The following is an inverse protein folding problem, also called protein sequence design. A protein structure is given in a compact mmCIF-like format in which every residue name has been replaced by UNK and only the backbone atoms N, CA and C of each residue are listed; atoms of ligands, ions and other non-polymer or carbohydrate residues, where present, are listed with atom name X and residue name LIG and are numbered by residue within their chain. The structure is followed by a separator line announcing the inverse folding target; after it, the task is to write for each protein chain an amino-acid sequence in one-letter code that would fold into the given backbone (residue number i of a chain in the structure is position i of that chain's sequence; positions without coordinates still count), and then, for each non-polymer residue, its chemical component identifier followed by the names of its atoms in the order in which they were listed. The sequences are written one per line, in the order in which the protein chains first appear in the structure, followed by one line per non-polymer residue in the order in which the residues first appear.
data_IF_240063985571
#
_entry.id   IF_240063985571
#
_cell.length_a   1.000
_cell.length_b   1.000
_cell.length_c   1.000
_cell.angle_alpha   90.00
_cell.angle_beta   90.00
_cell.angle_gamma   90.00
#
_symmetry.space_group_name_H-M   'P 1'
#
loop_
_entity.id
_entity.type
_entity.pdbx_description
1 polymer ?
#
# COMPACT_ATOMS: atom_id res chain seq x y z
N UNK A 1 -5.16 -31.73 16.32
CA UNK A 1 -5.88 -30.69 15.66
C UNK A 1 -6.31 -30.45 14.20
N UNK A 2 -6.46 -29.97 13.40
CA UNK A 2 -6.62 -29.97 12.28
C UNK A 2 -5.42 -29.14 11.83
N UNK A 3 -4.77 -29.39 10.58
CA UNK A 3 -3.86 -28.66 10.17
C UNK A 3 -4.33 -27.28 9.59
N UNK A 4 -3.88 -25.95 9.88
CA UNK A 4 -4.22 -24.82 10.01
C UNK A 4 -3.50 -23.97 9.20
N UNK A 5 -3.99 -23.05 8.21
CA UNK A 5 -3.19 -21.63 7.49
C UNK A 5 -2.97 -20.51 8.54
N UNK A 6 -2.23 -19.57 8.40
CA UNK A 6 -1.98 -18.27 8.65
C UNK A 6 -3.11 -17.84 9.03
N UNK A 7 -4.00 -17.57 8.24
CA UNK A 7 -5.25 -16.77 7.94
C UNK A 7 -6.30 -17.42 9.77
N UNK A 8 -6.19 -18.71 9.19
CA UNK A 8 -7.42 -19.49 10.54
C UNK A 8 -6.91 -19.59 11.55
N UNK A 9 -5.26 -19.38 11.96
CA UNK A 9 -4.61 -19.41 13.72
C UNK A 9 -5.18 -17.83 13.78
N UNK A 10 -5.03 -17.04 13.09
CA UNK A 10 -5.35 -15.71 13.67
C UNK A 10 -6.77 -15.58 13.67
N UNK A 11 -7.66 -15.55 13.11
CA UNK A 11 -9.28 -15.64 13.07
C UNK A 11 -9.87 -16.20 14.20
N UNK A 12 -9.70 -17.71 14.16
CA UNK A 12 -10.25 -18.54 15.57
C UNK A 12 -9.80 -17.88 17.28
N UNK A 13 -8.52 -17.35 16.85
CA UNK A 13 -7.87 -16.99 17.93
C UNK A 13 -8.69 -15.48 18.64
N UNK A 14 -9.38 -15.25 17.64
CA UNK A 14 -10.24 -13.77 17.89
C UNK A 14 -11.38 -13.60 17.36
N UNK A 15 -12.46 -14.70 16.71
CA UNK A 15 -13.93 -14.86 17.17
C UNK A 15 -14.49 -14.94 18.70
N UNK A 16 -14.92 -14.07 19.05
CA UNK A 16 -16.30 -13.82 20.42
C UNK A 16 -17.38 -14.53 19.76
N UNK A 17 -17.74 -14.35 18.98
CA UNK A 17 -19.42 -15.26 18.38
C UNK A 17 -19.69 -15.48 17.41
N UNK A 18 -19.32 -16.48 17.04
CA UNK A 18 -20.17 -17.61 15.49
C UNK A 18 -21.10 -17.76 15.61
N UNK A 19 -22.28 -16.93 14.33
CA UNK A 19 -23.66 -17.17 14.19
C UNK A 19 -23.76 -18.51 13.11
N UNK A 20 -25.46 -18.58 13.69
CA UNK A 20 -25.62 -19.68 12.45
C UNK A 20 -25.70 -19.49 11.12
N UNK A 21 -25.82 -18.36 10.83
CA UNK A 21 -26.28 -17.66 9.41
C UNK A 21 -24.14 -17.36 8.57
N UNK A 22 -23.24 -17.78 9.75
CA UNK A 22 -22.28 -17.78 9.00
C UNK A 22 -21.26 -16.41 9.20
N UNK A 23 -21.26 -15.17 10.13
CA UNK A 23 -21.81 -14.09 10.16
C UNK A 23 -20.73 -14.24 11.63
N UNK A 24 -19.81 -13.88 11.63
CA UNK A 24 -18.85 -13.76 13.34
C UNK A 24 -18.46 -12.85 13.85
N UNK A 25 -18.87 -12.56 15.00
CA UNK A 25 -18.23 -11.35 15.49
C UNK A 25 -16.89 -11.39 16.09
N UNK A 26 -16.24 -10.79 15.35
CA UNK A 26 -14.50 -10.80 15.76
C UNK A 26 -13.87 -9.98 16.28
N UNK A 27 -13.30 -10.25 16.82
CA UNK A 27 -12.12 -9.19 18.33
C UNK A 27 -11.16 -8.71 17.47
N UNK A 28 -11.44 -7.20 17.30
CA UNK A 28 -10.09 -6.10 17.24
C UNK A 28 -9.21 -5.12 17.73
N UNK A 29 -7.64 -6.15 17.69
CA UNK A 29 -7.04 -5.59 18.50
C UNK A 29 -6.25 -4.16 18.68
N UNK A 30 -6.41 -3.75 16.95
CA UNK A 30 -5.52 -2.29 16.86
C UNK A 30 -6.68 -2.06 16.07
N UNK A 31 -6.82 -0.63 15.95
CA UNK A 31 -7.39 0.15 14.78
C UNK A 31 -6.42 1.85 14.19
N UNK A 32 -6.43 1.96 13.14
CA UNK A 32 -5.48 3.47 12.80
C UNK A 32 -6.87 3.59 11.85
N UNK A 33 -6.79 5.20 12.40
CA UNK A 33 -7.39 6.51 12.16
C UNK A 33 -6.52 7.27 11.37
N UNK A 34 -7.55 7.93 10.28
CA UNK A 34 -6.79 9.12 9.80
C UNK A 34 -8.55 10.41 9.39
N UNK A 35 -8.02 11.68 8.82
CA UNK A 35 -8.98 12.58 8.82
C UNK A 35 -10.19 12.51 7.85
N UNK A 36 -9.90 11.67 6.95
CA UNK A 36 -10.92 11.66 5.97
C UNK A 36 -12.00 10.42 6.29
N UNK A 37 -11.91 9.32 7.31
CA UNK A 37 -13.26 8.30 7.32
C UNK A 37 -13.48 8.49 9.02
N UNK A 38 -12.41 9.21 9.73
CA UNK A 38 -13.01 9.27 11.04
C UNK A 38 -13.87 10.50 11.63
N UNK A 39 -14.24 11.19 11.03
CA UNK A 39 -15.14 12.46 11.40
C UNK A 39 -16.74 12.14 11.89
N UNK A 40 -17.34 11.48 11.29
CA UNK A 40 -18.50 10.74 11.86
C UNK A 40 -18.34 9.97 12.46
N UNK A 41 -17.42 8.64 11.98
CA UNK A 41 -17.62 7.90 13.66
C UNK A 41 -17.22 8.61 14.60
N UNK A 42 -16.78 9.61 14.90
CA UNK A 42 -16.32 10.15 16.17
C UNK A 42 -17.85 11.23 16.54
N UNK A 43 -18.27 11.61 15.87
CA UNK A 43 -20.01 12.60 15.59
C UNK A 43 -20.64 11.20 16.14
N UNK A 44 -20.85 9.91 15.44
CA UNK A 44 -21.64 9.33 16.18
C UNK A 44 -21.77 8.22 17.77
N UNK A 45 -19.95 8.48 18.17
CA UNK A 45 -19.78 8.17 19.31
C UNK A 45 -20.35 9.29 20.16
N UNK A 46 -20.08 10.94 19.83
CA UNK A 46 -20.78 12.02 20.63
C UNK A 46 -22.35 12.10 20.75
N UNK A 47 -23.03 11.97 19.67
CA UNK A 47 -24.39 11.83 19.69
C UNK A 47 -24.79 10.29 20.35
N UNK A 48 -24.40 9.30 20.36
CA UNK A 48 -24.60 8.15 21.38
C UNK A 48 -24.19 8.16 22.68
N UNK A 49 -23.47 9.23 23.10
CA UNK A 49 -23.09 9.57 24.67
C UNK A 49 -21.82 8.65 24.55
N UNK A 50 -21.03 7.49 23.91
CA UNK A 50 -20.45 6.33 23.99
C UNK A 50 -18.78 7.60 23.31
N UNK A 51 -17.96 6.66 24.82
CA UNK A 51 -16.48 6.59 24.27
C UNK A 51 -15.90 5.44 23.65
N UNK A 52 -14.45 5.63 23.22
CA UNK A 52 -13.59 4.25 22.60
C UNK A 52 -13.12 3.28 23.61
N UNK A 53 -13.53 2.15 23.63
CA UNK A 53 -13.44 0.95 24.46
C UNK A 53 -12.07 1.16 25.24
N UNK A 54 -10.70 1.19 24.23
CA UNK A 54 -9.83 1.24 24.26
C UNK A 54 -9.02 2.24 23.38
N UNK A 55 -8.63 3.26 24.32
CA UNK A 55 -8.15 4.36 23.38
C UNK A 55 -7.06 3.94 22.86
N UNK A 56 -6.30 3.86 23.75
CA UNK A 56 -4.73 3.27 23.65
C UNK A 56 -4.35 2.53 22.60
N UNK A 57 -5.56 1.57 22.26
CA UNK A 57 -5.13 0.27 20.97
C UNK A 57 -5.80 1.00 19.72
N UNK A 58 -5.95 2.46 19.85
CA UNK A 58 -6.24 3.16 18.47
C UNK A 58 -5.17 4.61 18.25
N UNK A 59 -4.54 4.50 17.22
CA UNK A 59 -3.28 5.20 16.71
C UNK A 59 -3.83 6.19 15.60
N UNK A 60 -3.36 7.50 15.59
CA UNK A 60 -4.00 8.26 14.43
C UNK A 60 -3.25 9.45 13.87
N UNK A 61 -3.48 9.95 12.52
CA UNK A 61 -2.41 10.34 12.22
C UNK A 61 -3.20 11.36 10.46
N UNK A 62 -2.78 12.39 10.49
CA UNK A 62 -3.78 12.95 8.87
C UNK A 62 -2.41 13.00 8.20
N UNK A 63 -3.03 12.43 7.00
CA UNK A 63 -2.32 12.27 6.18
C UNK A 63 -2.60 12.01 4.19
N UNK A 64 -3.78 12.37 4.14
CA UNK A 64 -4.47 12.51 3.27
C UNK A 64 -4.39 14.45 2.72
N UNK A 65 -4.97 14.58 3.30
CA UNK A 65 -4.84 16.47 3.04
C UNK A 65 -4.16 17.21 3.86
N UNK A 66 -2.98 16.56 4.15
CA UNK A 66 -1.45 17.70 4.78
C UNK A 66 -0.83 17.97 3.07
N UNK A 67 -0.27 19.30 3.46
CA UNK A 67 0.52 19.56 2.25
C UNK A 67 1.80 19.29 2.51
N UNK A 68 2.36 19.15 1.17
CA UNK A 68 3.54 18.16 0.37
C UNK A 68 4.70 19.05 0.76
N UNK A 69 4.78 20.31 0.62
CA UNK A 69 4.73 21.74 0.29
C UNK A 69 5.58 22.41 1.58
N UNK A 70 5.51 24.02 1.82
CA UNK A 70 6.31 24.34 2.77
C UNK A 70 4.97 24.54 3.90
N UNK A 71 4.98 23.76 5.14
CA UNK A 71 3.57 23.47 5.96
C UNK A 71 3.81 24.71 6.73
N UNK A 72 4.41 25.65 6.91
CA UNK A 72 4.45 26.71 7.43
C UNK A 72 3.04 27.82 6.98
N UNK A 73 3.13 27.78 5.59
CA UNK A 73 1.76 28.07 5.19
C UNK A 73 0.73 27.87 5.51
N UNK A 74 0.46 26.89 6.05
CA UNK A 74 -0.95 26.05 6.73
C UNK A 74 -1.15 25.13 5.33
N UNK A 75 -3.02 24.96 5.73
CA UNK A 75 -3.71 24.44 4.62
C UNK A 75 -4.34 25.16 3.98
N UNK A 76 -4.64 25.59 3.09
CA UNK A 76 -4.74 26.16 1.74
C UNK A 76 -6.07 26.16 1.30
N UNK A 77 -6.55 24.87 1.19
CA UNK A 77 -7.95 24.26 1.13
C UNK A 77 -8.72 24.60 2.43
N UNK A 78 -10.16 24.99 2.88
CA UNK A 78 -10.68 25.42 3.76
C UNK A 78 -11.07 23.46 4.20
N UNK A 79 -11.91 23.07 3.67
CA UNK A 79 -12.46 21.45 3.93
C UNK A 79 -11.14 20.55 4.07
N UNK A 80 -9.74 20.39 3.89
CA UNK A 80 -8.76 19.74 4.26
C UNK A 80 -8.04 20.40 5.37
N UNK A 81 -8.05 21.81 5.85
CA UNK A 81 -7.92 22.32 7.05
C UNK A 81 -9.13 21.70 8.51
N UNK A 82 -10.76 22.00 7.52
CA UNK A 82 -11.28 21.65 8.58
C UNK A 82 -11.33 19.86 9.40
N UNK A 83 -11.11 19.28 8.10
CA UNK A 83 -10.84 17.71 8.15
C UNK A 83 -9.53 17.16 9.24
N UNK A 84 -9.07 18.29 8.74
CA UNK A 84 -7.54 18.03 9.62
C UNK A 84 -7.82 18.43 11.53
N UNK A 85 -8.02 19.55 11.55
CA UNK A 85 -8.58 19.99 12.76
C UNK A 85 -9.85 19.24 13.55
N UNK A 86 -10.50 18.30 12.77
CA UNK A 86 -11.81 17.65 13.38
C UNK A 86 -11.15 16.68 14.24
N UNK A 87 -9.87 15.81 13.60
CA UNK A 87 -9.59 14.90 14.04
C UNK A 87 -8.64 15.08 15.18
N UNK A 88 -7.92 16.46 15.31
CA UNK A 88 -6.98 16.56 16.10
C UNK A 88 -7.96 17.06 17.42
N UNK A 89 -9.13 17.84 17.57
CA UNK A 89 -10.37 17.69 18.48
C UNK A 89 -10.44 16.42 19.23
N UNK A 90 -11.03 15.24 17.89
CA UNK A 90 -11.60 14.24 18.46
C UNK A 90 -10.31 13.41 18.97
N UNK A 91 -9.33 13.42 18.73
CA UNK A 91 -8.17 12.66 19.14
C UNK A 91 -8.12 13.24 20.92
N UNK A 92 -8.24 14.60 21.19
CA UNK A 92 -7.71 15.24 22.28
C UNK A 92 -9.15 14.93 23.24
N UNK A 93 -10.76 15.13 22.92
CA UNK A 93 -11.36 15.28 23.41
C UNK A 93 -11.78 13.46 23.77
N UNK A 94 -11.29 12.24 23.11
CA UNK A 94 -11.07 11.04 23.50
C UNK A 94 -9.92 10.02 24.58
N UNK A 95 -8.68 10.88 24.25
CA UNK A 95 -7.73 10.25 24.71
C UNK A 95 -6.97 9.76 23.77
N UNK A 96 -7.11 9.92 22.64
CA UNK A 96 -6.25 9.00 21.20
C UNK A 96 -5.14 9.74 21.13
N UNK A 97 -3.76 8.56 21.04
CA UNK A 97 -2.85 9.13 20.62
C UNK A 97 -2.79 9.62 19.04
N UNK A 98 -2.51 11.08 18.88
CA UNK A 98 -2.23 11.24 17.35
C UNK A 98 -1.06 11.79 16.97
N UNK A 99 -0.17 11.46 15.85
CA UNK A 99 0.60 12.43 15.43
C UNK A 99 0.53 13.08 14.35
N UNK A 100 0.03 14.71 15.35
CA UNK A 100 -0.89 15.68 14.30
C UNK A 100 0.46 15.88 13.14
N UNK A 101 0.23 17.19 12.04
CA UNK A 101 0.69 17.38 11.12
C UNK A 101 2.39 17.99 11.36
N UNK A 102 2.75 18.66 12.50
CA UNK A 102 4.01 18.91 12.49
C UNK A 102 4.72 18.15 13.58
N UNK A 103 4.19 16.81 13.91
CA UNK A 103 4.90 15.80 14.54
C UNK A 103 5.80 14.80 13.80
N UNK A 104 7.28 14.66 14.29
CA UNK A 104 8.13 14.06 13.51
C UNK A 104 7.78 12.79 12.67
N UNK A 105 7.05 11.92 13.68
CA UNK A 105 6.16 10.61 13.65
C UNK A 105 4.83 11.08 12.31
N UNK A 106 4.54 11.79 12.16
CA UNK A 106 3.55 11.97 10.96
C UNK A 106 3.75 11.84 9.47
N UNK A 107 3.29 10.62 8.83
CA UNK A 107 3.53 10.45 7.81
C UNK A 107 1.74 9.26 7.16
N UNK A 108 2.33 8.18 6.16
CA UNK A 108 1.28 7.71 6.04
C UNK A 108 0.34 6.97 6.66
N UNK A 109 -0.77 6.91 6.73
CA UNK A 109 -1.08 5.68 8.07
C UNK A 109 -0.50 4.12 8.02
N UNK A 110 -0.50 3.94 6.87
CA UNK A 110 0.41 2.42 6.72
C UNK A 110 1.72 2.52 6.07
N UNK A 111 2.35 3.32 6.66
CA UNK A 111 3.57 3.38 7.17
C UNK A 111 4.01 3.55 8.72
N UNK A 112 3.30 4.93 9.05
CA UNK A 112 3.58 5.22 10.56
C UNK A 112 3.43 3.73 11.44
N UNK A 113 2.09 2.87 11.58
CA UNK A 113 1.84 1.83 11.76
C UNK A 113 2.93 0.96 12.30
N UNK A 114 3.35 -0.12 11.18
CA UNK A 114 4.90 -0.35 11.39
C UNK A 114 5.80 0.36 11.65
N UNK A 115 6.36 1.12 11.40
CA UNK A 115 7.57 2.46 11.87
C UNK A 115 7.66 2.33 13.17
N UNK A 116 6.31 2.42 13.71
CA UNK A 116 6.31 2.60 15.29
C UNK A 116 5.89 1.13 16.20
N UNK A 117 6.27 -0.05 15.51
CA UNK A 117 5.92 -0.82 16.18
C UNK A 117 4.14 -1.63 16.24
N UNK A 118 3.72 -1.01 16.10
CA UNK A 118 1.78 -0.78 16.23
C UNK A 118 1.78 -1.81 15.55
N UNK A 119 2.15 -2.34 14.55
CA UNK A 119 1.74 -3.18 14.02
C UNK A 119 2.52 -4.53 13.98
N UNK A 120 1.77 -5.75 14.96
CA UNK A 120 2.62 -6.97 15.28
C UNK A 120 1.70 -8.19 14.68
N UNK A 121 2.90 -9.26 14.09
CA UNK A 121 2.56 -10.40 14.15
C UNK A 121 0.84 -11.15 15.12
N UNK A 122 0.43 -12.18 14.56
CA UNK A 122 -0.79 -12.46 15.19
C UNK A 122 -1.92 -11.45 15.95
N UNK A 123 -2.20 -10.24 15.48
CA UNK A 123 -2.96 -8.96 15.71
C UNK A 123 -4.03 -9.08 14.83
N UNK A 124 -5.18 -8.46 15.06
CA UNK A 124 -6.42 -7.86 13.80
C UNK A 124 -5.66 -6.54 14.28
N UNK A 125 -6.14 -5.99 12.27
CA UNK A 125 -5.54 -4.23 12.78
C UNK A 125 -6.82 -4.28 11.23
N UNK A 126 -7.73 -2.85 12.11
CA UNK A 126 -8.69 -1.82 11.31
C UNK A 126 -8.43 -0.32 11.10
N UNK A 127 -8.72 0.18 9.84
CA UNK A 127 -8.63 1.14 9.37
C UNK A 127 -9.91 1.55 8.00
N UNK A 128 -10.11 3.05 8.54
CA UNK A 128 -10.92 3.49 7.43
C UNK A 128 -10.38 3.69 5.90
N UNK A 129 -9.67 2.78 5.42
CA UNK A 129 -8.63 3.01 4.36
C UNK A 129 -8.72 1.51 4.11
N UNK A 130 -8.74 0.91 3.00
CA UNK A 130 -8.47 -0.45 1.92
C UNK A 130 -7.02 -1.00 2.11
N UNK A 131 -5.86 0.19 1.80
CA UNK A 131 -4.53 -0.60 2.01
C UNK A 131 -4.44 -0.63 3.24
N UNK A 132 -5.20 -0.89 4.23
CA UNK A 132 -4.87 -1.79 5.23
C UNK A 132 -4.33 -2.94 5.31
N UNK A 133 -4.54 -3.75 4.25
CA UNK A 133 -4.17 -4.84 3.97
C UNK A 133 -2.48 -4.91 4.01
N UNK A 134 -1.66 -3.75 4.05
CA UNK A 134 -0.13 -3.59 4.12
C UNK A 134 0.03 -4.04 5.84
N UNK A 135 -0.48 -4.14 6.45
CA UNK A 135 -0.34 -4.78 7.78
C UNK A 135 0.09 -5.94 8.10
N UNK A 136 -0.63 -6.88 6.66
CA UNK A 136 -0.42 -8.37 6.56
C UNK A 136 0.43 -8.97 6.30
N UNK A 137 1.75 -8.04 5.64
CA UNK A 137 3.16 -8.47 6.02
C UNK A 137 3.72 -8.97 7.26
N UNK A 138 3.07 -8.53 8.14
CA UNK A 138 3.75 -8.84 9.56
C UNK A 138 3.00 -10.06 9.96
N UNK A 139 2.33 -10.54 9.37
CA UNK A 139 1.26 -12.17 9.33
C UNK A 139 0.16 -11.23 10.67
N UNK A 140 -0.29 -10.27 10.36
CA UNK A 140 -1.65 -9.82 11.14
C UNK A 140 -2.57 -9.74 9.87
N UNK A 141 -3.81 -10.53 10.72
CA UNK A 141 -5.00 -10.52 10.01
C UNK A 141 -5.79 -8.49 9.94
N UNK A 142 -5.16 -8.18 8.56
CA UNK A 142 -5.66 -6.46 8.74
C UNK A 142 -5.91 -6.49 6.94
N UNK A 143 -7.51 -5.45 7.37
CA UNK A 143 -8.58 -5.54 6.20
C UNK A 143 -9.13 -3.85 6.58
N UNK A 144 -9.59 -3.10 5.36
CA UNK A 144 -10.49 -1.67 5.36
C UNK A 144 -11.53 -2.02 5.81
N UNK A 145 -12.14 -0.97 6.55
CA UNK A 145 -13.38 -0.80 6.76
C UNK A 145 -13.90 0.59 6.47
N UNK A 146 -15.47 0.27 6.67
CA UNK A 146 -16.36 1.52 6.33
C UNK A 146 -16.36 2.27 7.73
N UNK A 147 -16.99 3.75 7.47
CA UNK A 147 -16.99 4.75 8.64
C UNK A 147 -17.80 4.46 9.68
N UNK A 148 -18.74 3.73 9.20
CA UNK A 148 -19.67 2.84 10.49
C UNK A 148 -19.06 1.75 11.16
N UNK A 149 -18.13 1.41 10.58
CA UNK A 149 -17.67 -0.07 11.00
C UNK A 149 -16.37 0.80 12.09
N UNK A 150 -15.99 1.89 11.92
CA UNK A 150 -14.67 2.55 12.37
C UNK A 150 -15.38 2.87 13.53
N UNK A 151 -16.64 3.75 13.96
CA UNK A 151 -17.47 3.78 15.41
C UNK A 151 -17.45 2.48 15.84
N UNK A 152 -18.06 1.39 15.24
CA UNK A 152 -18.30 0.36 15.41
C UNK A 152 -16.92 -0.36 16.48
N UNK A 153 -16.07 -0.27 16.08
CA UNK A 153 -14.65 -1.16 16.33
C UNK A 153 -14.39 0.00 17.45
N UNK A 154 -14.70 1.27 17.30
CA UNK A 154 -14.01 2.12 18.67
C UNK A 154 -14.62 1.82 19.46
N UNK A 155 -16.52 1.92 19.29
CA UNK A 155 -16.98 1.50 20.69
C UNK A 155 -17.20 0.21 21.11
N UNK A 156 -16.97 -0.65 20.47
CA UNK A 156 -16.83 -2.53 20.86
C UNK A 156 -15.30 -2.73 21.15
N UNK A 157 -14.57 -2.58 19.88
CA UNK A 157 -13.21 -3.36 19.96
C UNK A 157 -14.28 -5.20 19.33
N UNK A 158 -15.04 -4.86 18.24
CA UNK A 158 -15.10 -5.83 17.68
C UNK A 158 -15.89 -5.15 16.41
N UNK A 159 -15.94 -6.64 15.76
CA UNK A 159 -16.51 -6.12 14.07
C UNK A 159 -17.38 -7.49 13.81
N UNK A 160 -18.67 -7.40 12.84
CA UNK A 160 -19.55 -8.24 12.46
C UNK A 160 -18.62 -8.79 10.80
N UNK A 161 -18.20 -10.29 10.84
CA UNK A 161 -17.50 -10.12 9.55
C UNK A 161 -18.16 -11.49 8.97
N UNK A 162 -18.30 -11.84 7.75
CA UNK A 162 -18.32 -13.69 7.24
C UNK A 162 -16.66 -13.74 6.91
N UNK A 163 -16.60 -15.08 7.27
CA UNK A 163 -15.15 -15.59 7.24
C UNK A 163 -14.85 -15.66 5.75
N UNK A 164 -13.64 -15.21 5.45
CA UNK A 164 -13.23 -15.24 3.60
C UNK A 164 -12.73 -16.50 3.88
N UNK A 165 -12.89 -16.77 2.24
CA UNK A 165 -11.83 -18.35 1.86
C UNK A 165 -10.42 -17.60 1.75
N UNK A 166 -9.77 -19.20 1.65
CA UNK A 166 -8.24 -18.48 1.64
C UNK A 166 -7.30 -19.32 0.22
N UNK A 167 -6.69 -18.22 -0.15
CA UNK A 167 -5.77 -18.24 -1.27
C UNK A 167 -3.94 -18.19 -0.86
N UNK A 168 -3.54 -19.69 -1.23
CA UNK A 168 -2.53 -19.26 -1.23
C UNK A 168 -1.67 -18.65 -3.04
N UNK A 169 -1.23 -17.61 -2.70
CA UNK A 169 -0.26 -17.39 -4.20
C UNK A 169 1.06 -17.40 -3.42
N UNK A 170 1.81 -18.84 -4.45
CA UNK A 170 3.13 -19.31 -4.21
C UNK A 170 4.23 -18.37 -5.49
N UNK A 171 5.04 -17.90 -5.05
CA UNK A 171 6.35 -17.25 -6.13
C UNK A 171 7.58 -18.15 -5.36
N UNK A 172 7.90 -18.74 -6.24
CA UNK A 172 9.33 -20.06 -6.21
C UNK A 172 10.12 -19.41 -7.33
N UNK A 173 11.69 -19.28 -6.73
CA UNK A 173 12.55 -18.66 -7.77
C UNK A 173 13.77 -17.45 -7.38
N UNK A 174 14.04 -16.67 -8.47
CA UNK A 174 14.94 -15.51 -8.33
C UNK A 174 14.31 -14.18 -8.95
N UNK A 175 13.81 -13.21 -8.42
CA UNK A 175 13.34 -12.21 -9.52
C UNK A 175 14.94 -11.62 -10.08
N UNK A 176 14.20 -11.27 -11.51
CA UNK A 176 14.92 -10.51 -12.53
C UNK A 176 16.28 -9.31 -11.54
N UNK A 177 16.77 -9.06 -12.41
CA UNK A 177 18.06 -7.67 -11.82
C UNK A 177 16.92 -6.45 -11.77
N UNK A 178 16.56 -5.79 -10.65
CA UNK A 178 16.16 -4.64 -10.41
C UNK A 178 14.33 -4.42 -10.81
N UNK A 179 13.74 -5.98 -10.83
CA UNK A 179 12.91 -6.36 -10.56
C UNK A 179 12.35 -6.47 -9.02
N UNK A 180 11.26 -5.44 -8.77
CA UNK A 180 10.96 -5.49 -7.15
C UNK A 180 9.47 -6.23 -6.73
N UNK A 181 9.38 -6.39 -5.44
CA UNK A 181 8.13 -6.46 -4.59
C UNK A 181 6.54 -5.90 -5.56
N UNK A 182 6.78 -4.80 -6.13
CA UNK A 182 5.88 -4.09 -7.00
C UNK A 182 5.42 -4.53 -8.14
N UNK A 183 6.39 -5.18 -8.87
CA UNK A 183 6.68 -5.56 -10.12
C UNK A 183 6.19 -7.34 -10.09
N UNK A 184 6.46 -8.07 -8.85
CA UNK A 184 5.75 -8.94 -8.26
C UNK A 184 4.13 -9.31 -8.00
N UNK A 185 4.15 -7.96 -7.70
CA UNK A 185 2.20 -8.02 -7.25
C UNK A 185 1.53 -6.99 -8.16
N UNK A 186 2.05 -6.86 -9.07
CA UNK A 186 1.59 -6.14 -10.97
C UNK A 186 1.34 -7.49 -11.47
N UNK A 187 2.30 -8.48 -11.62
CA UNK A 187 2.12 -9.38 -12.06
C UNK A 187 1.41 -10.53 -11.73
N UNK A 188 1.13 -10.47 -10.05
CA UNK A 188 -0.05 -11.04 -9.73
C UNK A 188 -1.60 -10.80 -10.21
N UNK A 189 -1.73 -9.27 -9.99
CA UNK A 189 -2.99 -8.51 -10.29
C UNK A 189 -3.14 -8.81 -11.75
N UNK A 190 -2.12 -8.72 -12.83
CA UNK A 190 -2.31 -8.89 -14.03
C UNK A 190 -2.82 -10.57 -14.76
N UNK A 191 -2.24 -11.32 -13.54
CA UNK A 191 -2.26 -12.70 -14.10
C UNK A 191 -4.19 -13.42 -13.60
N UNK A 192 -4.78 -12.50 -12.12
CA UNK A 192 -5.62 -12.82 -11.26
C UNK A 192 -7.18 -12.01 -11.94
N UNK A 193 -6.77 -11.18 -12.20
CA UNK A 193 -7.61 -9.56 -12.53
C UNK A 193 -7.92 -9.17 -11.30
N UNK A 194 -8.47 -7.74 -11.62
CA UNK A 194 -8.79 -7.63 -10.31
C UNK A 194 -9.61 -7.37 -9.71
N UNK A 195 -10.73 -8.80 -10.04
CA UNK A 195 -11.50 -9.39 -8.97
C UNK A 195 -11.03 -10.90 -8.32
N UNK A 196 -10.33 -10.98 -9.22
CA UNK A 196 -9.38 -13.01 -8.62
C UNK A 196 -9.42 -13.29 -7.12
N UNK A 197 -9.61 -12.06 -6.31
CA UNK A 197 -9.31 -12.34 -5.16
C UNK A 197 -10.97 -12.03 -3.78
N UNK A 198 -11.62 -11.61 -4.89
CA UNK A 198 -13.14 -11.35 -4.49
C UNK A 198 -13.20 -12.56 -3.26
N UNK A 199 -13.69 -12.17 -1.79
CA UNK A 199 -13.77 -12.74 -0.81
C UNK A 199 -12.85 -14.08 -0.37
N UNK A 200 -11.68 -13.92 -0.80
CA UNK A 200 -10.54 -14.34 -0.31
C UNK A 200 -9.98 -13.25 0.45
N UNK A 201 -8.65 -13.93 1.76
CA UNK A 201 -7.51 -13.60 1.90
C UNK A 201 -6.68 -14.63 1.20
N UNK A 202 -5.75 -13.73 1.08
CA UNK A 202 -4.12 -14.24 0.31
C UNK A 202 -3.32 -14.29 1.32
N UNK A 203 -2.55 -15.13 1.50
CA UNK A 203 -1.09 -15.88 1.68
C UNK A 203 -0.16 -15.93 0.55
N UNK A 204 0.56 -14.94 1.00
CA UNK A 204 1.93 -15.24 -0.29
C UNK A 204 2.95 -16.22 0.46
N UNK A 205 3.63 -17.19 -0.05
CA UNK A 205 4.22 -17.72 -0.16
C UNK A 205 5.45 -17.91 -1.23
N UNK A 206 6.40 -19.03 -1.07
CA UNK A 206 7.17 -19.06 -1.87
C UNK A 206 8.75 -18.70 -1.58
N UNK A 207 9.86 -19.23 -1.97
CA UNK A 207 11.37 -18.57 -1.87
C UNK A 207 11.53 -17.17 -2.38
N UNK A 208 11.06 -16.88 -3.28
CA UNK A 208 11.26 -15.59 -4.13
C UNK A 208 10.60 -14.44 -2.65
N UNK A 209 9.16 -15.07 -2.31
CA UNK A 209 8.54 -13.94 -0.91
C UNK A 209 9.11 -13.80 0.33
N UNK A 210 9.54 -15.20 0.55
CA UNK A 210 10.71 -15.47 1.51
C UNK A 210 11.59 -14.18 1.72
N UNK A 211 12.42 -14.32 0.35
CA UNK A 211 13.60 -13.40 0.41
C UNK A 211 13.48 -12.18 0.05
N UNK A 212 11.80 -11.27 0.36
CA UNK A 212 12.08 -9.96 0.24
C UNK A 212 11.90 -9.38 1.60
N UNK A 213 12.72 -8.29 1.17
CA UNK A 213 12.59 -7.17 2.62
C UNK A 213 10.74 -7.00 3.30
N UNK A 214 11.26 -6.71 4.30
CA UNK A 214 9.90 -6.11 5.27
C UNK A 214 8.91 -4.75 4.19
N UNK A 215 9.66 -4.37 3.54
CA UNK A 215 9.43 -3.41 3.08
C UNK A 215 8.90 -3.62 1.53
N UNK A 216 9.32 -4.83 0.98
CA UNK A 216 8.67 -5.54 -0.47
C UNK A 216 7.73 -6.33 0.11
N UNK A 217 7.26 -6.72 1.48
CA UNK A 217 6.57 -7.93 1.93
C UNK A 217 4.88 -6.60 2.42
N UNK A 218 5.64 -5.26 2.53
CA UNK A 218 4.15 -4.85 2.87
C UNK A 218 3.82 -4.14 0.96
N UNK A 219 4.54 -3.60 0.47
CA UNK A 219 4.35 -3.23 -0.96
C UNK A 219 3.33 -4.42 -2.03
N UNK A 220 3.35 -5.70 -1.34
CA UNK A 220 2.79 -7.17 -1.89
C UNK A 220 1.60 -6.85 -1.31
N UNK A 221 1.41 -6.95 -0.04
CA UNK A 221 0.43 -7.03 0.69
C UNK A 221 -0.64 -5.89 0.98
N UNK A 222 0.07 -4.97 0.68
CA UNK A 222 -0.54 -3.21 0.28
C UNK A 222 -1.97 -3.48 -1.13
N UNK A 223 -1.42 -4.09 -2.46
CA UNK A 223 -1.85 -4.01 -3.30
C UNK A 223 -2.30 -4.86 -3.59
N UNK A 224 -2.42 -6.34 -2.43
CA UNK A 224 -3.51 -7.30 -2.59
C UNK A 224 -5.05 -7.08 -2.47
N UNK A 225 -5.31 -5.81 -2.47
CA UNK A 225 -6.81 -5.52 -2.66
C UNK A 225 -7.16 -4.65 -3.84
N UNK A 226 -6.19 -4.87 -4.60
CA UNK A 226 -6.55 -4.20 -6.30
C UNK A 226 -6.37 -5.35 -6.92
N UNK A 227 -6.20 -6.60 -6.60
CA UNK A 227 -6.63 -7.92 -6.83
C UNK A 227 -8.16 -8.40 -6.22
N UNK A 228 -8.53 -7.80 -5.64
CA UNK A 228 -10.15 -7.88 -4.93
C UNK A 228 -10.00 -8.26 -3.65
N UNK A 229 -8.63 -8.88 -3.15
CA UNK A 229 -8.86 -9.43 -2.30
C UNK A 229 -9.08 -8.71 -0.46
N UNK A 230 -9.82 -9.46 0.25
CA UNK A 230 -10.05 -8.97 1.14
C UNK A 230 -8.95 -8.43 2.74
N UNK A 231 -7.46 -9.40 2.52
CA UNK A 231 -6.37 -8.79 2.84
C UNK A 231 -5.66 -9.79 2.35
N UNK A 232 -4.21 -9.45 2.31
CA UNK A 232 -2.87 -9.89 1.90
C UNK A 232 -2.01 -10.50 3.06
N UNK A 233 -1.30 -11.27 3.31
CA UNK A 233 -0.53 -11.54 4.52
C UNK A 233 0.75 -12.68 3.51
N UNK A 234 1.65 -12.31 5.05
CA UNK A 234 3.20 -13.26 4.66
C UNK A 234 3.42 -13.67 6.23
N UNK A 235 3.53 -14.83 5.83
CA UNK A 235 3.59 -15.60 7.54
C UNK A 235 5.49 -14.65 8.10
N UNK A 236 5.08 -14.88 9.33
CA UNK A 236 6.43 -13.78 10.44
C UNK A 236 7.12 -14.77 10.36
N UNK A 237 8.06 -14.23 10.23
CA UNK A 237 9.97 -15.14 10.20
C UNK A 237 11.24 -14.29 10.87
N UNK A 238 12.14 -14.21 10.41
CA UNK A 238 13.12 -13.84 11.40
C UNK A 238 13.47 -12.00 10.70
N UNK A 239 12.78 -12.19 9.42
CA UNK A 239 13.04 -10.58 8.74
C UNK A 239 12.12 -9.61 9.60
N UNK A 240 10.61 -10.84 9.43
CA UNK A 240 9.73 -9.60 10.71
C UNK A 240 10.06 -9.54 12.18
N UNK A 241 10.60 -10.34 12.63
CA UNK A 241 11.30 -9.86 13.79
C UNK A 241 12.19 -9.27 13.97
N UNK A 242 13.31 -9.14 13.01
CA UNK A 242 14.11 -7.95 13.09
C UNK A 242 13.24 -6.65 12.80
N UNK A 243 13.07 -6.64 12.29
CA UNK A 243 12.02 -4.91 11.70
C UNK A 243 11.11 -4.32 13.07
N UNK A 244 10.54 -5.58 13.58
CA UNK A 244 9.89 -5.16 14.69
C UNK A 244 10.61 -5.03 16.06
N UNK A 245 11.97 -5.32 16.50
CA UNK A 245 12.47 -5.38 17.29
C UNK A 245 13.16 -3.89 17.62
N UNK A 246 12.80 -3.58 18.64
CA UNK A 246 13.63 -2.15 18.97
C UNK A 246 12.70 -0.60 18.69
N UNK A 247 11.11 -1.71 17.98
CA UNK A 247 10.29 -0.11 17.82
C UNK A 247 9.77 0.33 18.64
N UNK A 248 9.16 1.41 19.02
CA UNK A 248 8.60 2.39 20.02
C UNK A 248 7.76 1.76 20.86
N UNK A 249 6.46 1.38 19.90
CA UNK A 249 5.73 0.73 20.64
C UNK A 249 5.30 -0.78 20.46
N UNK A 250 6.34 -1.76 20.02
CA UNK A 250 6.94 -3.19 20.02
C UNK A 250 7.30 -3.69 21.64
N UNK A 251 6.92 -4.59 21.87
CA UNK A 251 7.10 -5.39 23.23
C UNK A 251 8.77 -5.43 22.94
N UNK A 252 8.88 -5.54 24.45
CA UNK A 252 10.66 -5.52 25.28
C UNK A 252 10.95 -6.37 25.96
N UNK A 253 12.11 -6.80 26.21
CA UNK A 253 12.94 -7.21 27.06
C UNK A 253 11.96 -8.72 26.74
N UNK A 254 11.34 -9.56 28.27
CA UNK A 254 10.89 -10.52 27.95
C UNK A 254 9.31 -10.85 27.54
N UNK A 255 8.82 -9.47 27.39
CA UNK A 255 7.33 -9.38 26.08
C UNK A 255 7.95 -10.06 25.20
N UNK A 256 8.80 -9.52 24.61
CA UNK A 256 9.72 -9.75 23.31
C UNK A 256 9.97 -11.15 23.17
N UNK A 257 10.30 -11.64 24.26
CA UNK A 257 10.69 -12.98 24.24
C UNK A 257 9.67 -13.77 24.04
N UNK A 258 8.42 -13.44 24.87
CA UNK A 258 7.35 -14.38 24.26
C UNK A 258 6.67 -14.39 23.68
N UNK A 259 6.22 -12.43 22.78
CA UNK A 259 5.82 -12.66 21.53
C UNK A 259 6.78 -13.45 20.81
N UNK A 260 7.69 -13.62 20.48
CA UNK A 260 8.73 -13.99 19.37
C UNK A 260 8.34 -15.74 19.67
N UNK A 261 8.03 -16.32 20.34
CA UNK A 261 7.66 -17.72 20.31
C UNK A 261 6.60 -18.25 19.90
N UNK A 262 5.69 -16.92 20.35
CA UNK A 262 4.17 -17.10 19.95
C UNK A 262 3.67 -16.74 18.34
N UNK A 263 4.47 -16.01 17.82
CA UNK A 263 4.60 -15.79 16.73
C UNK A 263 5.57 -16.97 15.76
N UNK A 264 6.17 -17.83 16.63
CA UNK A 264 6.00 -18.59 15.42
C UNK A 264 4.97 -20.14 15.22
N UNK A 265 4.32 -20.22 16.40
CA UNK A 265 3.06 -20.65 15.68
C UNK A 265 2.16 -20.11 14.57
N UNK A 266 2.11 -19.28 14.03
CA UNK A 266 1.73 -18.32 13.55
C UNK A 266 1.78 -18.97 11.79
N UNK A 267 3.04 -19.83 11.93
CA UNK A 267 2.81 -20.43 10.37
C UNK A 267 2.40 -21.09 9.93
N UNK A 268 1.85 -21.48 8.58
CA UNK A 268 0.59 -22.35 8.07
C UNK A 268 1.36 -23.87 8.34
N UNK A 269 0.32 -24.57 8.79
CA UNK A 269 0.70 -26.11 9.10
C UNK A 269 1.29 -26.37 7.56
N UNK A 270 2.13 -27.38 7.70
CA UNK A 270 2.70 -28.10 6.38
C UNK A 270 1.31 -28.84 5.59
N UNK A 271 0.69 -29.18 6.16
CA UNK A 271 -0.91 -30.20 5.93
C UNK A 271 -1.83 -29.13 5.75
N UNK A 272 -1.97 -27.90 6.36
CA UNK A 272 -3.06 -26.98 5.73
C UNK A 272 -3.52 -26.90 3.89
N UNK A 273 -4.24 -26.48 3.67
CA UNK A 273 -4.90 -26.59 2.57
C UNK A 273 -5.68 -25.29 2.26
N UNK A 274 -5.93 -24.94 1.12
CA UNK A 274 -6.53 -23.32 1.02
C UNK A 274 -6.98 -23.90 -0.32
N UNK A 275 -8.46 -22.73 -0.26
CA UNK A 275 -9.52 -23.27 -0.84
C UNK A 275 -8.64 -23.24 -2.97
N UNK A 276 -7.86 -22.57 -2.58
CA UNK A 276 -7.45 -22.42 -4.27
C UNK A 276 -5.48 -21.76 -3.73
N UNK A 277 -5.01 -22.35 -4.85
CA UNK A 277 -3.67 -22.27 -5.03
C UNK A 277 -3.06 -22.05 -6.24
N UNK A 278 -1.99 -20.50 -6.63
CA UNK A 278 -1.62 -19.58 -8.31
C UNK A 278 -0.32 -19.71 -7.59
N UNK A 279 0.25 -20.64 -8.59
CA UNK A 279 2.36 -20.82 -8.49
C UNK A 279 2.82 -20.07 -10.13
N UNK A 280 3.61 -19.20 -9.84
CA UNK A 280 4.16 -18.72 -10.63
C UNK A 280 6.15 -18.35 -10.48
N UNK A 281 6.64 -18.33 -11.57
CA UNK A 281 8.17 -18.09 -11.21
C UNK A 281 8.26 -16.77 -10.96
N UNK A 282 9.43 -16.73 -10.24
CA UNK A 282 9.73 -15.28 -10.66
C UNK A 282 10.79 -14.66 -11.27
N UNK A 283 11.54 -15.50 -12.04
CA UNK A 283 11.96 -15.53 -13.31
C UNK A 283 11.41 -15.30 -14.53
N UNK A 284 9.70 -15.60 -14.54
CA UNK A 284 9.28 -14.97 -15.41
C UNK A 284 8.64 -13.92 -15.47
N UNK A 285 8.68 -12.98 -14.46
CA UNK A 285 8.11 -11.38 -13.99
C UNK A 285 9.01 -10.93 -14.58
N UNK A 286 8.80 -10.07 -15.74
CA UNK A 286 9.56 -9.09 -15.91
C UNK A 286 9.14 -7.45 -15.13
N UNK A 287 9.61 -6.18 -15.36
CA UNK A 287 9.15 -5.10 -14.99
C UNK A 287 8.03 -4.93 -15.12
N UNK A 288 7.10 -4.25 -14.61
CA UNK A 288 5.75 -4.38 -14.74
C UNK A 288 5.40 -2.68 -14.91
N UNK A 289 4.35 -2.50 -15.94
CA UNK A 289 3.82 -1.32 -16.42
C UNK A 289 2.25 -1.25 -16.46
N UNK A 290 1.33 -0.48 -16.18
CA UNK A 290 -0.41 -0.66 -16.59
C UNK A 290 -0.11 0.53 -17.53
N UNK A 291 -1.13 -0.20 -18.52
CA UNK A 291 -1.38 0.21 -19.64
C UNK A 291 -2.48 0.89 -19.66
N UNK A 292 -3.82 0.44 -19.08
CA UNK A 292 -4.98 0.79 -18.80
C UNK A 292 -5.13 1.81 -17.65
N UNK A 293 -6.66 1.95 -17.36
CA UNK A 293 -7.76 2.65 -16.75
C UNK A 293 -7.57 1.92 -14.86
N UNK A 294 -6.93 0.60 -15.01
CA UNK A 294 -6.99 -0.52 -13.78
C UNK A 294 -5.93 -1.09 -13.29
N UNK A 295 -5.22 -1.43 -12.14
CA UNK A 295 -4.09 -2.18 -11.95
C UNK A 295 -4.21 -3.34 -12.61
N UNK A 296 -5.48 -3.91 -12.86
CA UNK A 296 -5.28 -5.56 -13.68
C UNK A 296 -4.69 -5.20 -15.41
N UNK A 297 -4.65 -3.95 -15.70
CA UNK A 297 -4.61 -3.45 -17.30
C UNK A 297 -2.99 -2.93 -17.02
N UNK A 298 -2.45 -4.48 -17.19
CA UNK A 298 -0.73 -4.10 -16.68
C UNK A 298 -0.16 -5.49 -17.88
N UNK A 299 1.21 -5.29 -17.86
CA UNK A 299 1.95 -5.86 -19.24
C UNK A 299 3.81 -5.91 -18.57
N UNK A 300 4.12 -6.52 -18.73
CA UNK A 300 5.62 -6.60 -18.80
C UNK A 300 6.17 -5.27 -19.65
N UNK A 301 7.26 -4.83 -19.32
CA UNK A 301 7.86 -3.64 -20.31
C UNK A 301 8.42 -3.91 -21.60
N UNK A 302 9.01 -5.14 -21.75
CA UNK A 302 9.30 -6.15 -23.16
C UNK A 302 7.95 -6.74 -24.12
N UNK A 303 6.87 -6.22 -23.37
CA UNK A 303 5.51 -6.39 -24.29
C UNK A 303 5.11 -5.09 -24.83
N UNK A 304 4.15 -4.87 -25.58
CA UNK A 304 3.11 -4.30 -26.28
C UNK A 304 2.01 -4.11 -25.76
N UNK A 305 1.43 -2.78 -25.99
CA UNK A 305 0.40 -1.96 -25.64
C UNK A 305 -0.99 -3.26 -26.60
N UNK A 306 -2.08 -3.76 -26.02
CA UNK A 306 -2.55 -4.49 -26.14
C UNK A 306 -3.19 -4.42 -27.46
N UNK A 307 -3.67 -5.42 -28.30
CA UNK A 307 -4.48 -5.05 -29.55
C UNK A 307 -5.89 -5.27 -29.28
N UNK A 308 -7.28 -4.47 -29.10
CA UNK A 308 -8.47 -4.66 -28.79
C UNK A 308 -8.81 -6.10 -29.72
N UNK A 309 -8.61 -5.91 -31.09
CA UNK A 309 -9.00 -6.76 -32.20
C UNK A 309 -8.91 -7.96 -32.18
N UNK A 310 -7.72 -8.11 -31.07
CA UNK A 310 -7.27 -9.63 -30.65
C UNK A 310 -8.07 -10.53 -29.61
N UNK A 311 -9.12 -9.43 -29.01
CA UNK A 311 -9.48 -10.00 -27.56
C UNK A 311 -11.03 -10.73 -27.80
N UNK A 312 -11.09 -11.47 -27.64
CA UNK A 312 -12.65 -12.33 -28.21
C UNK A 312 -13.72 -12.03 -27.51
N UNK A 313 -13.55 -11.75 -26.29
CA UNK A 313 -14.69 -11.64 -25.06
C UNK A 313 -14.96 -9.50 -25.75
N UNK A 314 -16.17 -9.62 -25.48
CA UNK A 314 -17.22 -8.38 -25.90
C UNK A 314 -17.02 -7.37 -25.06
N UNK A 315 -16.57 -7.60 -23.82
CA UNK A 315 -16.78 -6.78 -22.59
C UNK A 315 -15.69 -6.37 -22.24
N UNK A 316 -14.65 -7.50 -22.20
CA UNK A 316 -12.85 -6.66 -22.30
C UNK A 316 -12.39 -6.51 -23.03
N UNK A 317 -12.95 -6.58 -24.98
CA UNK A 317 -12.40 -5.97 -25.90
C UNK A 317 -13.34 -4.19 -25.56
N UNK A 318 -14.22 -4.01 -25.56
CA UNK A 318 -14.43 -2.57 -25.40
C UNK A 318 -14.55 -1.89 -24.06
N UNK A 319 -14.24 -2.56 -23.17
CA UNK A 319 -13.11 -2.10 -21.70
C UNK A 319 -11.45 -1.66 -22.62
N UNK A 320 -11.01 -2.47 -22.78
CA UNK A 320 -9.81 -2.16 -23.44
C UNK A 320 -9.94 -0.73 -24.39
N UNK A 321 -10.67 -1.06 -25.35
CA UNK A 321 -11.00 0.49 -26.62
C UNK A 321 -10.95 1.99 -25.75
N UNK A 322 -11.73 1.11 -24.44
CA UNK A 322 -12.62 2.74 -23.56
C UNK A 322 -10.56 3.08 -22.65
N UNK A 323 -10.01 2.38 -22.48
CA UNK A 323 -8.90 2.52 -21.70
C UNK A 323 -7.56 2.88 -22.74
N UNK A 324 -8.00 2.11 -23.70
CA UNK A 324 -6.75 2.99 -24.81
C UNK A 324 -6.94 4.66 -25.39
N UNK A 325 -8.58 4.66 -25.53
CA UNK A 325 -8.40 6.21 -25.90
C UNK A 325 -8.67 7.52 -24.83
N UNK A 326 -8.70 6.61 -23.23
CA UNK A 326 -8.06 7.53 -22.38
C UNK A 326 -6.76 7.90 -22.02
N UNK A 327 -6.05 6.42 -22.23
CA UNK A 327 -4.73 6.49 -21.80
C UNK A 327 -4.29 7.43 -23.21
N UNK A 328 -4.77 7.45 -24.03
CA UNK A 328 -4.39 8.10 -25.69
C UNK A 328 -2.98 7.20 -26.23
N UNK A 329 -3.57 5.92 -25.77
CA UNK A 329 -1.96 4.81 -26.47
C UNK A 329 -2.90 4.20 -27.79
N UNK A 330 -1.78 3.61 -28.51
CA UNK A 330 -2.30 2.94 -30.18
C UNK A 330 -1.75 1.83 -29.67
N UNK A 331 -2.80 1.13 -30.37
CA UNK A 331 -2.47 -0.65 -30.36
C UNK A 331 -1.24 -1.44 -31.07
N UNK A 332 -0.37 -1.66 -30.24
CA UNK A 332 0.65 -2.80 -30.88
C UNK A 332 1.88 -2.11 -30.65
N UNK A 333 1.55 -0.71 -30.01
CA UNK A 333 3.03 0.23 -29.73
C UNK A 333 3.57 -0.71 -28.70
N UNK A 334 4.62 -0.74 -28.41
CA UNK A 334 5.76 -0.53 -27.44
C UNK A 334 5.98 0.20 -26.44
N UNK A 335 5.67 -0.90 -25.56
CA UNK A 335 6.04 -0.14 -23.82
C UNK A 335 6.93 0.94 -23.79
N UNK A 336 7.84 0.74 -24.30
CA UNK A 336 8.99 1.38 -24.12
C UNK A 336 8.70 3.15 -25.20
N UNK A 337 7.64 2.89 -25.82
CA UNK A 337 7.57 4.09 -26.59
C UNK A 337 6.95 5.37 -26.18
N UNK A 338 6.30 5.05 -24.74
CA UNK A 338 5.91 5.97 -23.61
C UNK A 338 6.22 7.03 -23.09
N UNK A 339 6.13 7.83 -23.77
CA UNK A 339 6.29 9.25 -23.21
C UNK A 339 5.92 9.51 -22.11
N UNK A 340 6.23 10.05 -20.86
CA UNK A 340 6.33 10.58 -19.67
C UNK A 340 6.15 12.25 -19.35
N UNK A 341 5.49 12.76 -18.79
CA UNK A 341 5.15 14.09 -18.31
C UNK A 341 5.84 14.59 -17.00
N UNK A 342 5.38 13.30 -15.84
CA UNK A 342 5.28 13.55 -14.49
C UNK A 342 6.17 12.06 -14.44
N UNK A 343 6.86 12.33 -12.86
CA UNK A 343 7.06 11.44 -12.47
C UNK A 343 6.95 11.49 -10.84
N UNK A 344 6.07 10.30 -10.05
CA UNK A 344 5.76 10.58 -8.60
C UNK A 344 6.29 8.88 -7.89
N UNK A 345 7.32 9.04 -7.60
CA UNK A 345 7.84 8.36 -5.83
C UNK A 345 6.86 8.68 -4.96
N UNK A 346 6.29 7.49 -4.21
CA UNK A 346 5.29 8.05 -2.85
C UNK A 346 4.52 7.10 -2.80
N UNK A 347 3.83 7.55 -1.74
CA UNK A 347 2.64 6.45 -1.42
C UNK A 347 2.61 5.69 -0.77
N UNK A 348 1.81 4.68 0.12
CA UNK A 348 2.02 3.98 1.19
C UNK A 348 2.61 2.59 0.33
N UNK A 349 2.75 2.30 -0.89
CA UNK A 349 3.36 1.46 -1.78
C UNK A 349 4.85 1.48 -1.34
N UNK A 350 5.33 2.73 -1.99
CA UNK A 350 6.79 2.54 -2.34
C UNK A 350 7.21 4.03 -1.56
N UNK A 351 7.37 4.56 -0.82
CA UNK A 351 7.70 5.55 0.36
C UNK A 351 8.48 5.05 1.30
N UNK A 352 8.99 4.33 1.57
CA UNK A 352 9.55 3.71 2.59
C UNK A 352 11.36 3.72 2.28
N UNK A 353 12.35 3.59 3.64
CA UNK A 353 13.72 4.17 3.35
C UNK A 353 14.45 3.75 2.51
N UNK A 354 14.01 1.98 2.09
CA UNK A 354 14.61 1.21 1.26
C UNK A 354 13.63 1.66 -0.18
N UNK A 355 12.69 1.79 -0.76
CA UNK A 355 12.74 2.97 -1.88
C UNK A 355 13.36 3.67 -2.08
N UNK A 356 13.50 4.82 -1.24
CA UNK A 356 13.98 5.53 -1.47
C UNK A 356 15.61 5.81 -1.77
N UNK A 357 16.27 4.35 -1.24
CA UNK A 357 17.42 4.18 -1.37
C UNK A 357 18.03 4.13 -2.38
N UNK A 358 16.98 2.68 -3.05
CA UNK A 358 16.91 2.11 -4.10
C UNK A 358 17.40 3.01 -5.18
N UNK A 359 16.15 4.41 -5.24
CA UNK A 359 15.77 5.45 -6.50
C UNK A 359 16.50 6.26 -6.42
N UNK A 360 17.16 6.82 -5.35
CA UNK A 360 18.23 7.33 -4.94
C UNK A 360 19.76 7.32 -5.66
N UNK A 361 19.88 6.41 -5.44
CA UNK A 361 20.94 5.34 -5.85
C UNK A 361 21.27 5.11 -7.52
N UNK A 362 20.03 4.61 -8.12
CA UNK A 362 20.10 4.41 -9.81
C UNK A 362 19.79 6.28 -10.41
N UNK A 363 19.19 6.89 -9.79
CA UNK A 363 19.17 8.83 -10.09
C UNK A 363 20.81 9.09 -10.09
N UNK A 364 21.54 8.65 -8.80
CA UNK A 364 22.53 9.50 -8.47
C UNK A 364 23.52 9.77 -10.00
N UNK A 365 23.88 10.83 -10.18
CA UNK A 365 24.63 11.58 -11.68
C UNK A 365 24.37 11.11 -13.04
N UNK A 366 22.74 11.11 -12.93
CA UNK A 366 22.07 10.89 -14.41
C UNK A 366 21.18 12.43 -13.72
N UNK A 367 20.04 13.02 -14.76
CA UNK A 367 19.43 13.96 -14.95
C UNK A 367 18.09 13.75 -15.45
N UNK A 368 17.24 14.53 -14.33
CA UNK A 368 15.17 14.18 -14.78
C UNK A 368 15.06 14.73 -16.47
N UNK A 369 14.94 14.29 -17.36
CA UNK A 369 14.54 14.88 -18.58
C UNK A 369 14.10 15.75 -18.45
N UNK A 370 14.46 17.18 -19.36
CA UNK A 370 13.72 18.84 -19.17
C UNK A 370 12.16 18.25 -19.74
N UNK A 371 11.55 17.33 -20.13
CA UNK A 371 10.47 17.07 -20.32
C UNK A 371 9.64 16.83 -19.49
N UNK A 372 10.20 16.25 -18.07
CA UNK A 372 9.71 15.46 -17.33
C UNK A 372 9.31 16.61 -15.98
N UNK A 373 8.49 16.71 -15.27
CA UNK A 373 8.41 17.08 -13.53
C UNK A 373 8.37 15.77 -13.02
N UNK A 374 9.30 15.42 -12.17
CA UNK A 374 9.46 14.58 -10.67
C UNK A 374 9.30 14.75 -9.55
N UNK A 375 8.56 13.98 -9.22
CA UNK A 375 8.62 14.00 -7.30
C UNK A 375 8.92 13.28 -6.30
N UNK A 376 9.03 13.31 -5.35
CA UNK A 376 9.60 12.39 -4.38
C UNK A 376 9.01 12.63 -2.99
N UNK A 377 8.56 11.92 -2.42
CA UNK A 377 7.41 12.04 -1.41
C UNK A 377 7.70 11.27 -0.50
N UNK A 378 7.89 11.31 0.84
CA UNK A 378 8.76 9.91 1.47
C UNK A 378 6.99 10.31 2.63
N UNK A 379 7.53 8.29 3.01
CA UNK A 379 6.30 7.84 3.41
C UNK A 379 5.60 8.27 4.73
N UNK A 380 6.97 9.06 5.66
CA UNK A 380 6.81 9.68 7.04
C UNK A 380 8.18 10.50 7.15
N UNK A 381 7.69 11.43 8.34
CA UNK A 381 8.70 12.73 8.71
C UNK A 381 10.15 11.73 9.38
N UNK A 382 9.87 10.76 10.13
CA UNK A 382 10.98 10.02 10.04
C UNK A 382 12.16 9.03 9.16
N UNK A 383 10.84 8.70 8.00
CA UNK A 383 11.35 8.55 6.75
C UNK A 383 12.62 9.26 6.18
N UNK A 384 11.66 10.91 6.21
CA UNK A 384 12.37 11.82 5.50
C UNK A 384 13.59 12.18 6.28
N UNK A 385 13.77 12.23 7.59
CA UNK A 385 14.75 12.41 8.23
C UNK A 385 15.85 11.26 7.82
N UNK A 386 15.47 10.17 7.95
CA UNK A 386 16.39 9.16 8.09
C UNK A 386 17.25 9.28 6.36
N UNK A 387 16.12 9.54 5.67
CA UNK A 387 16.90 9.98 4.36
C UNK A 387 17.67 11.05 3.80
N UNK A 388 17.56 12.19 4.48
CA UNK A 388 18.18 13.67 4.88
C UNK A 388 19.63 13.60 5.05
N UNK A 389 19.84 11.95 6.80
CA UNK A 389 20.86 12.18 7.16
C UNK A 389 21.66 11.52 6.48
N UNK A 390 21.03 10.46 5.55
CA UNK A 390 21.79 9.53 4.17
C UNK A 390 22.11 10.17 3.21
N UNK A 391 21.89 11.70 3.01
CA UNK A 391 22.09 12.39 1.97
C UNK A 391 21.01 12.30 0.79
N UNK A 392 20.22 11.01 0.76
CA UNK A 392 19.48 11.01 -0.37
C UNK A 392 18.78 11.76 -0.94
N UNK A 393 18.14 13.12 -0.06
CA UNK A 393 17.94 14.04 -0.64
C UNK A 393 18.43 15.06 -1.59
N UNK A 394 19.77 15.18 -1.35
CA UNK A 394 20.86 15.77 -2.22
C UNK A 394 20.87 15.21 -3.54
N UNK A 395 20.98 13.69 -3.51
CA UNK A 395 20.96 12.76 -4.45
C UNK A 395 19.63 13.31 -5.32
N UNK A 396 18.81 13.12 -5.33
CA UNK A 396 17.27 13.25 -5.72
C UNK A 396 17.26 14.47 -6.10
N UNK A 397 17.76 15.60 -5.13
CA UNK A 397 17.90 17.43 -6.03
C UNK A 397 18.78 17.58 -6.93
N UNK A 398 20.28 16.65 -6.78
CA UNK A 398 21.15 17.15 -7.94
C UNK A 398 20.66 16.60 -9.59
N UNK A 399 19.74 15.68 -9.07
CA UNK A 399 19.21 14.91 -10.17
C UNK A 399 17.80 15.22 -11.08
N UNK A 400 17.22 16.34 -9.93
CA UNK A 400 16.18 17.40 -10.98
C UNK A 400 14.76 17.01 -10.21
N UNK A 401 15.15 15.75 -9.09
CA UNK A 401 13.50 15.68 -8.63
C UNK A 401 13.48 16.67 -7.32
N UNK A 402 11.99 17.22 -7.43
CA UNK A 402 11.27 17.52 -6.29
C UNK A 402 11.34 17.04 -5.20
N UNK A 403 12.09 17.25 -3.62
CA UNK A 403 11.82 16.48 -2.65
C UNK A 403 10.93 17.36 -1.43
N UNK A 404 9.26 16.60 -1.11
CA UNK A 404 8.31 16.74 -0.60
C UNK A 404 8.86 16.81 0.79
N UNK A 405 7.33 17.33 1.19
CA UNK A 405 7.29 16.68 2.93
C UNK A 405 6.52 14.98 2.97
N UNK A 406 6.20 14.55 4.16
CA UNK A 406 5.67 13.18 4.34
C UNK A 406 3.97 13.39 3.64
N UNK A 407 3.66 12.59 3.14
CA UNK A 407 2.41 12.29 3.27
C UNK A 407 1.54 11.23 1.72
N UNK A 408 -0.14 11.59 1.47
CA UNK A 408 -0.19 10.60 0.49
C UNK A 408 -0.13 11.52 -0.31
N UNK A 409 0.20 12.69 -0.78
CA UNK A 409 0.31 13.41 -1.86
C UNK A 409 -0.20 12.67 -3.53
N UNK A 410 0.14 12.95 -4.34
CA UNK A 410 -0.82 12.64 -5.90
C UNK A 410 -1.10 11.18 -5.90
N UNK A 411 -0.93 10.03 -4.11
CA UNK A 411 -1.98 8.73 -4.41
C UNK A 411 -3.72 9.01 -4.52
N UNK A 412 -3.89 9.95 -4.04
CA UNK A 412 -5.34 10.17 -3.93
C UNK A 412 -5.61 11.52 -4.22
N UNK A 413 -4.89 12.58 -4.65
CA UNK A 413 -4.75 13.86 -5.06
C UNK A 413 -5.83 14.63 -4.27
N UNK A 414 -5.69 14.80 -3.38
CA UNK A 414 -6.40 15.21 -2.11
C UNK A 414 -6.23 16.60 -1.41
N UNK A 415 -4.63 16.89 -1.97
CA UNK A 415 -3.70 18.31 -2.05
C UNK A 415 -3.57 19.12 -3.14
N UNK A 416 -2.71 19.80 -3.64
CA UNK A 416 -2.43 20.48 -4.53
C UNK A 416 -1.96 19.62 -5.28
N UNK A 417 -1.16 18.52 -5.06
CA UNK A 417 -0.26 17.57 -6.11
C UNK A 417 -1.05 16.48 -6.85
N UNK A 418 -1.36 17.24 -7.96
CA UNK A 418 -2.33 16.84 -8.83
C UNK A 418 -1.81 16.65 -10.30
N UNK A 419 -2.34 15.90 -11.04
CA UNK A 419 -2.37 15.88 -12.95
C UNK A 419 -3.03 16.67 -12.93
N UNK A 420 -2.42 17.27 -14.38
CA UNK A 420 -3.34 18.15 -15.40
C UNK A 420 -3.48 17.36 -16.66
N UNK A 421 -5.42 17.60 -17.22
CA UNK A 421 -5.85 16.90 -18.02
C UNK A 421 -4.99 16.72 -18.94
N UNK A 422 -4.68 15.04 -19.27
CA UNK A 422 -3.58 14.53 -20.51
C UNK A 422 -2.29 14.11 -20.21
N UNK A 423 -1.99 15.00 -19.07
CA UNK A 423 -0.17 14.66 -18.42
C UNK A 423 -0.57 13.54 -18.07
N UNK A 424 0.68 12.46 -18.49
CA UNK A 424 1.22 11.51 -18.48
C UNK A 424 2.15 11.22 -17.09
N UNK A 425 1.66 10.23 -16.23
CA UNK A 425 2.51 9.95 -15.06
C UNK A 425 3.09 8.50 -14.72
N UNK A 426 4.47 8.12 -14.83
CA UNK A 426 5.01 6.90 -14.12
C UNK A 426 4.93 7.11 -12.75
N UNK A 427 4.21 6.40 -12.14
CA UNK A 427 3.49 6.35 -10.67
C UNK A 427 4.12 5.13 -9.87
N UNK A 428 4.40 5.37 -8.38
CA UNK A 428 4.64 4.31 -7.75
C UNK A 428 3.19 3.97 -7.02
N UNK A 429 2.51 4.47 -6.94
CA UNK A 429 1.08 4.57 -6.15
C UNK A 429 0.43 3.51 -6.34
N UNK A 430 -0.50 2.72 -5.69
CA UNK A 430 -1.18 1.79 -6.00
C UNK A 430 -2.38 1.84 -7.06
N UNK A 431 -2.86 2.97 -7.19
CA UNK A 431 -4.39 2.56 -8.20
C UNK A 431 -4.25 3.64 -9.30
N UNK A 432 -4.95 3.87 -10.31
CA UNK A 432 -4.87 4.03 -11.68
C UNK A 432 -6.12 4.34 -12.22
N UNK A 433 -7.54 4.22 -11.81
CA UNK A 433 -8.50 4.52 -12.54
C UNK A 433 -8.60 5.78 -12.94
N UNK A 434 -9.37 5.90 -13.66
CA UNK A 434 -9.84 7.30 -14.28
C UNK A 434 -10.06 8.39 -13.68
N UNK A 435 -8.97 10.01 -13.36
CA UNK A 435 -9.16 11.18 -12.79
C UNK A 435 -8.50 10.73 -11.21
N UNK A 436 -8.25 9.89 -11.03
CA UNK A 436 -7.21 9.29 -9.57
C UNK A 436 -6.09 10.22 -9.39
N UNK A 437 -5.41 10.12 -9.84
CA UNK A 437 -4.46 11.75 -9.66
C UNK A 437 -4.61 12.89 -10.31
N UNK A 438 -5.69 13.02 -10.41
CA UNK A 438 -6.50 14.59 -11.47
C UNK A 438 -7.25 14.11 -12.57
N UNK A 439 -7.92 14.99 -12.50
CA UNK A 439 -9.28 14.53 -13.40
C UNK A 439 -8.22 15.26 -14.63
N UNK A 440 -8.77 13.82 -15.97
CA UNK A 440 -8.35 13.81 -17.55
C UNK A 440 -6.53 13.34 -16.85
N UNK A 441 -5.82 13.10 -15.94
CA UNK A 441 -4.79 12.71 -15.70
C UNK A 441 -4.42 11.05 -16.15
N UNK A 442 -3.08 10.96 -16.34
CA UNK A 442 -2.93 9.11 -17.35
C UNK A 442 -1.89 8.98 -16.35
N UNK A 443 -1.93 7.86 -15.90
CA UNK A 443 -1.60 7.23 -14.87
C UNK A 443 -1.18 6.02 -15.26
N UNK A 444 0.56 5.82 -15.09
CA UNK A 444 0.82 3.90 -15.35
C UNK A 444 1.85 3.92 -14.02
N UNK A 445 1.39 2.64 -13.55
CA UNK A 445 1.79 1.98 -11.89
C UNK A 445 2.91 1.27 -12.35
N UNK A 446 4.24 1.37 -11.75
CA UNK A 446 5.57 1.02 -12.07
C UNK A 446 6.34 0.87 -10.60
N UNK A 447 7.25 0.18 -10.24
CA UNK A 447 8.27 0.25 -9.60
C UNK A 447 8.72 1.20 -9.39
N UNK A 448 9.97 1.35 -7.91
CA UNK A 448 10.72 2.62 -8.04
C UNK A 448 11.53 3.35 -9.07
N UNK A 449 12.31 1.46 -9.14
CA UNK A 449 13.52 1.65 -10.00
C UNK A 449 12.96 2.28 -11.75
N UNK A 450 11.78 1.56 -12.42
CA UNK A 450 11.12 2.06 -13.53
C UNK A 450 10.75 3.82 -13.72
N UNK A 451 9.98 4.08 -12.43
CA UNK A 451 10.05 5.48 -12.83
C UNK A 451 11.32 6.46 -12.62
N UNK A 452 12.46 6.08 -11.51
CA UNK A 452 13.68 6.84 -12.00
C UNK A 452 13.82 6.57 -13.27
N UNK A 453 13.86 5.55 -14.26
CA UNK A 453 14.45 5.39 -15.25
C UNK A 453 13.59 6.11 -15.92
N UNK A 454 12.57 5.98 -16.09
CA UNK A 454 11.21 7.22 -16.59
C UNK A 454 11.59 8.41 -16.68
N UNK A 455 11.69 8.93 -15.55
CA UNK A 455 12.17 10.30 -15.01
C UNK A 455 13.55 10.97 -15.95
N UNK A 456 14.14 9.81 -16.20
CA UNK A 456 16.02 10.21 -16.66
C UNK A 456 15.44 10.31 -17.99
N UNK A 457 14.78 9.29 -18.57
CA UNK A 457 14.57 9.07 -20.56
C UNK A 457 13.55 9.83 -21.00
N UNK A 458 12.56 10.21 -20.08
CA UNK A 458 11.43 10.30 -20.43
C UNK A 458 10.89 10.07 -21.03
N UNK A 459 10.74 8.51 -21.13
CA UNK A 459 9.53 7.48 -21.43
C UNK A 459 10.24 6.37 -20.46
N UNK A 460 9.15 5.50 -20.76
CA UNK A 460 9.97 3.70 -19.95
C UNK A 460 10.67 3.28 -21.18
N UNK A 461 11.33 2.45 -20.24
CA UNK A 461 12.72 1.55 -20.38
C UNK A 461 12.69 0.24 -19.82
N UNK A 462 13.55 -0.53 -20.29
CA UNK A 462 13.76 -1.59 -19.66
C UNK A 462 14.39 -2.02 -18.59
N UNK A 463 14.75 -1.68 -17.36
CA UNK A 463 15.27 -1.63 -16.64
C UNK A 463 16.54 -2.62 -16.36
N UNK A 464 16.31 -3.56 -16.29
CA UNK A 464 17.33 -4.81 -16.69
C UNK A 464 18.63 -4.74 -17.25
N UNK A 465 18.47 -3.47 -18.41
CA UNK A 465 19.09 -3.10 -19.73
C UNK A 465 19.89 -1.42 -19.12
N UNK A 466 19.39 -1.12 -18.48
CA UNK A 466 19.45 0.14 -18.09
C UNK A 466 20.86 0.13 -17.10
N UNK A 467 21.71 0.71 -17.30
CA UNK A 467 22.94 1.13 -17.07
C UNK A 467 23.32 2.40 -16.25
#
# INVERSE_FOLDING_TARGET
MAAQTLFEKIWESHVVRAEPDGTTLLYIDRQLVHEVTSPQAFEGLKLSGRRPRRPGATLAVPDHNVPTTDRTLGIADPLSAKQIKTLEDNCHDFGITLFGMNDIRQGVVHVIGPEQGFTLPGTTIVCGDSHTSTHGAFGALAFGIGTSEVEHVLATQCLVQKRPKTMEIRVDGVLPALCSAKDVILAIIGKIGTAGGTGYVIEYTGSAIRALSMEGRMTLCNMSIEGGARAGMVAPDETTIAYVKGRPLAPKGELLEQAVQAWQYLKTDANATYDTTITMRAEDIAPQVSWGTSPGMVTGIDQRVPDPRTITDENQRQATERALEYMGLTPNMPMTDIAIDKVFIGSCTNARIEDLRLAANLAKGKHVAKTVHAMVVPGSGLVKQQAEQEGLDRLFKEAGFEWREAGCSMCLAMNADVLQPGERCASTSNRNFEGRQGAGGRTHLVSPAMAVAAAVEGHFVDIRHWA
#
